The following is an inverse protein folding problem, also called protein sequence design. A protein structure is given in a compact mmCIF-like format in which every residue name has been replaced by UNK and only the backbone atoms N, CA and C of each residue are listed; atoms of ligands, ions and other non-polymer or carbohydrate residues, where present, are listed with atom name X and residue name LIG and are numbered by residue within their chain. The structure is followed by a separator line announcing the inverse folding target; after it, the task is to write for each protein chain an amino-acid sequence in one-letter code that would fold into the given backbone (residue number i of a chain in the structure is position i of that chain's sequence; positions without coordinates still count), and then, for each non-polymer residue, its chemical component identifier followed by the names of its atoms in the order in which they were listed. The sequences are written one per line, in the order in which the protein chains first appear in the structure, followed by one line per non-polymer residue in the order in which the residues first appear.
data_IF_104900619520
#
_entry.id   IF_104900619520
#
_cell.length_a   1.000
_cell.length_b   1.000
_cell.length_c   1.000
_cell.angle_alpha   90.00
_cell.angle_beta   90.00
_cell.angle_gamma   90.00
#
_symmetry.space_group_name_H-M   'P 1'
#
loop_
_entity.id
_entity.type
_entity.pdbx_description
1 polymer ?
#
# COMPACT_ATOMS: atom_id res chain seq x y z
N UNK A 1 -12.88 15.83 20.77
CA UNK A 1 -12.48 16.96 20.04
C UNK A 1 -12.80 16.96 18.47
N UNK A 2 -14.03 17.64 18.18
CA UNK A 2 -14.12 18.22 16.04
C UNK A 2 -12.84 18.43 15.73
N UNK A 3 -12.41 17.94 14.91
CA UNK A 3 -11.12 18.80 14.22
C UNK A 3 -11.83 19.30 13.14
N UNK A 4 -11.59 20.49 13.10
CA UNK A 4 -12.44 21.67 11.91
C UNK A 4 -12.16 20.83 10.57
N UNK A 5 -13.45 20.56 9.98
CA UNK A 5 -13.48 20.09 8.69
C UNK A 5 -13.66 20.80 7.68
N UNK A 6 -12.38 21.20 7.29
CA UNK A 6 -12.26 22.24 5.96
C UNK A 6 -13.24 21.95 4.71
N UNK A 7 -14.12 22.26 4.38
CA UNK A 7 -14.92 21.45 3.33
C UNK A 7 -14.11 22.59 1.94
N UNK A 8 -13.71 22.10 1.13
CA UNK A 8 -12.95 22.23 0.10
C UNK A 8 -13.55 22.32 -1.18
N UNK A 9 -15.04 22.09 -0.90
CA UNK A 9 -15.74 21.41 -2.34
C UNK A 9 -15.68 22.93 -2.71
N UNK A 10 -15.77 22.81 -4.29
CA UNK A 10 -15.95 24.06 -5.15
C UNK A 10 -14.41 24.84 -5.45
N UNK A 11 -13.80 24.56 -4.30
CA UNK A 11 -12.38 25.56 -4.17
C UNK A 11 -11.66 25.40 -5.55
N UNK A 12 -11.21 25.74 -6.05
CA UNK A 12 -9.43 25.82 -7.29
C UNK A 12 -8.62 25.57 -6.83
N UNK A 13 -7.49 24.58 -6.61
CA UNK A 13 -6.13 24.39 -6.36
C UNK A 13 -5.23 24.54 -7.35
N UNK A 14 -4.17 25.15 -7.16
CA UNK A 14 -3.12 25.74 -8.23
C UNK A 14 -4.10 26.19 -9.53
N UNK A 15 -4.96 26.49 -9.32
CA UNK A 15 -5.63 27.82 -10.45
C UNK A 15 -6.37 26.42 -11.79
N UNK A 16 -6.27 25.44 -11.24
CA UNK A 16 -6.46 24.20 -12.25
C UNK A 16 -7.42 22.79 -12.01
N UNK A 17 -7.20 22.72 -10.67
CA UNK A 17 -7.92 21.46 -10.04
C UNK A 17 -9.01 21.95 -9.44
N UNK A 18 -10.58 21.91 -9.82
CA UNK A 18 -11.84 22.63 -9.14
C UNK A 18 -12.07 21.09 -8.46
N UNK A 19 -11.73 21.11 -7.01
CA UNK A 19 -12.48 20.13 -5.98
C UNK A 19 -14.10 19.77 -5.86
N UNK A 20 -14.15 18.21 -6.38
CA UNK A 20 -15.62 18.54 -6.47
C UNK A 20 -16.31 17.12 -5.23
N UNK A 21 -15.40 16.33 -4.74
CA UNK A 21 -15.72 15.93 -3.48
C UNK A 21 -14.36 15.02 -2.56
N UNK A 22 -14.97 15.23 -1.20
CA UNK A 22 -14.15 14.33 -0.62
C UNK A 22 -13.86 12.58 -0.37
N UNK A 23 -12.76 11.82 -1.39
CA UNK A 23 -13.32 10.66 -1.28
C UNK A 23 -12.39 9.75 -0.22
N UNK A 24 -11.27 10.54 0.21
CA UNK A 24 -10.57 9.25 1.56
C UNK A 24 -9.56 10.93 2.20
N UNK A 25 -9.17 9.58 3.43
CA UNK A 25 -8.62 10.70 4.67
C UNK A 25 -7.59 9.71 4.81
N UNK A 26 -6.47 9.84 4.71
CA UNK A 26 -5.14 9.25 5.42
C UNK A 26 -4.75 10.05 6.26
N UNK A 27 -3.63 9.42 7.27
CA UNK A 27 -3.18 9.84 8.67
C UNK A 27 -2.23 11.74 8.39
N UNK A 28 -1.60 11.67 6.74
CA UNK A 28 -1.12 12.97 6.40
C UNK A 28 -1.81 13.96 5.87
N UNK A 29 -2.57 12.89 4.66
CA UNK A 29 -3.45 14.01 3.74
C UNK A 29 -4.73 13.24 3.77
N UNK A 30 -5.28 14.41 3.26
CA UNK A 30 -6.57 14.16 2.54
C UNK A 30 -6.56 14.53 0.92
N UNK A 31 -7.59 13.13 0.51
CA UNK A 31 -7.49 12.41 -0.87
C UNK A 31 -8.99 13.41 -1.55
N UNK A 32 -9.10 14.70 -2.35
CA UNK A 32 -10.31 14.90 -3.09
C UNK A 32 -10.26 14.47 -4.72
N UNK A 33 -11.79 14.08 -4.75
CA UNK A 33 -11.81 13.99 -6.27
C UNK A 33 -11.83 15.49 -6.74
N UNK A 34 -11.36 15.82 -7.91
CA UNK A 34 -11.03 17.17 -8.41
C UNK A 34 -11.06 17.18 -9.95
N UNK A 35 -11.73 17.96 -10.70
CA UNK A 35 -11.56 18.01 -12.20
C UNK A 35 -10.31 18.57 -12.46
N UNK A 36 -9.73 18.28 -13.29
CA UNK A 36 -8.59 19.38 -13.73
C UNK A 36 -9.68 19.87 -15.28
N UNK A 37 -9.53 21.35 -14.88
CA UNK A 37 -10.33 22.07 -15.73
C UNK A 37 -9.72 22.24 -17.34
N UNK A 38 -8.43 22.11 -17.19
CA UNK A 38 -7.14 22.19 -18.71
C UNK A 38 -8.16 20.73 -19.59
N UNK A 39 -8.23 19.79 -18.76
CA UNK A 39 -8.07 18.75 -19.88
C UNK A 39 -9.49 18.47 -19.76
N UNK A 40 -10.34 18.98 -18.55
CA UNK A 40 -11.65 18.04 -18.27
C UNK A 40 -11.76 16.94 -17.95
N UNK A 41 -10.81 16.44 -17.50
CA UNK A 41 -10.42 14.72 -16.47
C UNK A 41 -10.44 14.36 -15.42
N UNK A 42 -11.21 13.97 -14.68
CA UNK A 42 -11.35 13.95 -13.20
C UNK A 42 -9.73 13.12 -12.74
N UNK A 43 -9.18 13.82 -11.66
CA UNK A 43 -8.35 13.37 -10.96
C UNK A 43 -8.27 13.13 -9.42
N UNK A 44 -7.44 12.31 -8.79
CA UNK A 44 -7.62 12.36 -6.99
C UNK A 44 -6.35 13.48 -7.02
N UNK A 45 -6.72 14.19 -6.14
CA UNK A 45 -6.12 15.37 -5.60
C UNK A 45 -5.74 15.20 -3.98
N UNK A 46 -4.40 14.36 -3.71
CA UNK A 46 -3.73 14.54 -2.89
C UNK A 46 -3.42 15.67 -2.07
N UNK A 47 -3.63 16.27 -1.17
CA UNK A 47 -3.38 17.92 -0.08
C UNK A 47 -2.78 17.31 1.06
N UNK A 48 -1.87 17.90 1.41
CA UNK A 48 -1.25 17.36 3.04
C UNK A 48 -1.99 18.05 3.62
N UNK A 49 -2.30 17.62 4.70
CA UNK A 49 -3.20 18.32 5.81
C UNK A 49 -2.77 19.82 6.61
N UNK A 50 -3.86 20.30 6.71
CA UNK A 50 -3.75 21.48 7.53
C UNK A 50 -2.78 21.26 8.66
N UNK A 51 -3.30 20.45 9.59
CA UNK A 51 -2.51 20.35 10.91
C UNK A 51 -0.72 20.22 11.06
N UNK A 52 -0.79 19.81 9.40
CA UNK A 52 0.41 18.90 9.29
C UNK A 52 1.76 20.23 8.11
N UNK A 53 0.51 21.29 7.86
CA UNK A 53 1.09 21.81 7.10
C UNK A 53 2.29 22.98 7.33
N UNK A 54 2.56 23.59 9.05
CA UNK A 54 3.14 23.73 10.23
C UNK A 54 4.62 22.70 9.96
N UNK A 55 4.37 22.00 9.62
CA UNK A 55 6.14 21.17 10.28
C UNK A 55 6.70 21.10 8.89
N UNK A 56 7.87 21.52 8.40
CA UNK A 56 8.87 21.41 7.51
C UNK A 56 9.41 20.24 6.97
N UNK A 57 9.13 19.27 7.84
CA UNK A 57 9.77 17.42 7.93
C UNK A 57 8.64 17.08 6.90
N UNK A 58 7.33 17.28 7.30
CA UNK A 58 5.79 16.34 6.63
C UNK A 58 5.99 17.44 5.49
N UNK A 59 6.08 18.56 5.20
CA UNK A 59 6.23 18.81 3.83
C UNK A 59 6.98 18.34 2.70
N UNK A 60 8.50 18.42 3.73
CA UNK A 60 9.55 17.81 2.50
C UNK A 60 9.00 16.14 2.42
N UNK A 61 9.15 15.42 3.33
CA UNK A 61 8.42 13.90 2.87
C UNK A 61 7.42 13.83 2.00
N UNK A 62 5.91 14.61 2.67
CA UNK A 62 4.84 14.27 1.16
C UNK A 62 5.79 14.87 -0.52
N UNK A 63 6.58 15.46 -0.49
CA UNK A 63 6.81 16.34 -2.06
C UNK A 63 8.20 15.59 -2.18
N UNK A 64 8.77 14.61 -1.67
CA UNK A 64 9.60 13.50 -1.94
C UNK A 64 8.95 12.23 -2.51
N UNK A 65 7.51 11.81 -1.80
CA UNK A 65 7.31 10.41 -1.92
C UNK A 65 6.52 10.97 -3.13
N UNK A 66 6.36 12.45 -3.86
CA UNK A 66 5.13 12.74 -4.87
C UNK A 66 6.61 12.67 -5.99
N UNK A 67 7.62 12.93 -5.84
CA UNK A 67 8.52 13.50 -7.07
C UNK A 67 9.02 12.21 -7.15
N UNK A 68 9.22 11.09 -6.63
CA UNK A 68 9.98 9.59 -6.69
C UNK A 68 8.47 8.86 -7.39
N UNK A 69 7.22 9.01 -6.91
CA UNK A 69 5.85 8.37 -7.37
C UNK A 69 6.13 8.65 -8.86
N UNK A 70 6.25 10.20 -8.92
CA UNK A 70 5.97 10.27 -10.47
C UNK A 70 6.59 10.40 -11.55
N UNK A 71 7.94 9.50 -10.87
CA UNK A 71 8.59 8.72 -11.88
C UNK A 71 8.14 7.42 -12.38
N UNK A 72 7.98 6.67 -11.37
CA UNK A 72 7.52 5.14 -11.51
C UNK A 72 6.29 5.41 -12.40
N UNK A 73 6.33 4.42 -13.34
CA UNK A 73 5.46 3.76 -14.85
C UNK A 73 4.95 3.10 -14.67
N UNK A 74 4.06 2.32 -14.18
CA UNK A 74 3.48 1.00 -14.50
C UNK A 74 2.23 0.76 -14.50
N UNK A 75 1.35 0.09 -14.60
CA UNK A 75 -0.13 -0.39 -14.82
C UNK A 75 -0.44 -0.63 -13.59
N UNK A 76 0.16 -0.70 -12.68
CA UNK A 76 0.11 -1.58 -11.62
C UNK A 76 0.86 -0.75 -10.32
N UNK A 77 0.62 0.91 -10.54
CA UNK A 77 1.32 1.53 -10.00
C UNK A 77 0.33 2.68 -10.62
N UNK A 78 -0.39 3.17 -9.40
CA UNK A 78 -1.21 4.76 -9.07
C UNK A 78 -0.21 5.75 -10.26
N UNK A 79 -0.36 6.62 -11.10
CA UNK A 79 0.30 7.25 -11.73
C UNK A 79 0.07 8.88 -10.80
N UNK A 80 1.53 9.41 -10.43
CA UNK A 80 1.27 10.77 -10.30
C UNK A 80 1.42 11.59 -11.52
N UNK A 81 0.48 12.54 -11.75
CA UNK A 81 0.55 13.34 -13.20
C UNK A 81 1.53 14.75 -13.01
N UNK A 82 1.46 15.32 -11.36
CA UNK A 82 1.40 16.66 -10.95
C UNK A 82 1.72 16.55 -9.79
N UNK A 83 3.00 17.66 -9.26
CA UNK A 83 3.11 18.08 -7.96
C UNK A 83 2.48 19.63 -8.36
N UNK A 84 2.23 20.25 -6.48
CA UNK A 84 2.54 21.56 -6.21
C UNK A 84 2.00 21.82 -5.15
N UNK A 85 2.16 23.48 -4.85
CA UNK A 85 1.81 23.80 -3.25
C UNK A 85 0.65 24.62 -3.83
N UNK A 86 0.09 24.54 -2.56
CA UNK A 86 -1.51 25.53 -2.73
C UNK A 86 -1.69 27.01 -1.96
N UNK A 87 -2.25 27.82 -2.46
CA UNK A 87 -1.80 29.24 -1.93
C UNK A 87 -1.16 29.71 -0.41
N UNK A 88 -2.25 28.07 0.03
CA UNK A 88 -2.01 28.56 1.55
C UNK A 88 -0.91 27.33 2.02
N UNK A 89 0.43 27.13 1.46
CA UNK A 89 1.69 26.59 1.64
C UNK A 89 1.43 25.24 2.07
N UNK A 90 0.41 24.89 1.09
CA UNK A 90 0.13 22.88 1.54
C UNK A 90 0.45 22.28 0.08
N UNK A 91 1.29 21.18 -0.04
CA UNK A 91 1.58 20.25 -0.72
C UNK A 91 0.97 19.42 -1.30
N UNK A 92 0.64 19.44 -2.59
CA UNK A 92 -0.38 18.50 -3.32
C UNK A 92 0.21 17.86 -4.17
N UNK A 93 -0.45 16.42 -4.24
CA UNK A 93 0.11 15.73 -5.82
C UNK A 93 -1.40 15.62 -6.36
N UNK A 94 -1.08 15.57 -7.96
CA UNK A 94 -2.13 14.77 -8.85
C UNK A 94 -2.17 13.69 -9.56
N UNK A 95 -3.12 12.97 -8.81
CA UNK A 95 -2.91 11.12 -8.72
C UNK A 95 -4.06 11.21 -9.87
N UNK A 96 -3.76 9.20 -10.75
CA UNK A 96 -4.67 9.02 -11.14
C UNK A 96 -5.68 8.64 -10.27
N UNK A 97 -7.29 8.91 -10.74
CA UNK A 97 -8.33 8.71 -10.38
C UNK A 97 -8.90 7.07 -10.35
N UNK A 98 -8.19 6.21 -9.85
CA UNK A 98 -8.73 4.91 -9.66
C UNK A 98 -10.33 4.60 -9.32
N UNK A 99 -10.45 3.96 -9.95
CA UNK A 99 -12.34 3.78 -10.06
C UNK A 99 -12.33 2.06 -9.54
N UNK A 100 -12.81 2.37 -8.06
CA UNK A 100 -12.81 0.63 -7.63
C UNK A 100 -12.82 0.91 -6.06
N UNK A 101 -12.40 -0.27 -5.60
CA UNK A 101 -12.31 -0.48 -3.97
C UNK A 101 -10.75 -0.73 -3.50
N UNK A 102 -10.59 -0.41 -2.25
CA UNK A 102 -9.40 -1.01 -1.80
C UNK A 102 -9.81 -2.73 -1.48
N UNK A 103 -8.56 -3.42 -1.52
CA UNK A 103 -8.65 -4.68 -1.42
C UNK A 103 -9.45 -4.88 -0.12
N UNK A 104 -8.63 -3.82 1.08
CA UNK A 104 -9.57 -3.59 2.28
C UNK A 104 -11.18 -3.61 2.76
N UNK A 105 -11.50 -3.46 1.53
CA UNK A 105 -12.80 -2.98 1.30
C UNK A 105 -13.90 -3.76 0.73
N UNK A 106 -12.85 -4.79 0.15
CA UNK A 106 -13.27 -6.23 -0.62
C UNK A 106 -13.07 -7.04 0.73
N UNK A 107 -12.25 -7.62 1.50
CA UNK A 107 -12.14 -8.52 2.08
C UNK A 107 -13.30 -8.32 3.40
N UNK A 108 -13.09 -6.78 3.74
CA UNK A 108 -14.46 -6.67 4.82
C UNK A 108 -15.59 -7.14 4.53
N UNK A 109 -16.35 -7.67 2.80
CA UNK A 109 -17.03 -7.71 2.46
C UNK A 109 -17.11 -9.19 2.02
N UNK A 110 -16.29 -9.85 1.54
CA UNK A 110 -16.40 -11.23 1.05
C UNK A 110 -15.27 -12.14 1.76
N UNK A 111 -14.77 -11.65 2.95
CA UNK A 111 -13.95 -12.06 4.26
C UNK A 111 -12.78 -12.90 3.31
N UNK A 112 -13.13 -14.03 2.17
CA UNK A 112 -11.95 -15.05 1.66
C UNK A 112 -11.51 -14.31 0.40
N UNK A 113 -10.95 -14.44 -0.66
CA UNK A 113 -11.20 -14.89 -1.71
C UNK A 113 -10.17 -16.27 -2.03
N UNK A 114 -11.29 -16.39 -3.51
CA UNK A 114 -10.38 -17.67 -4.22
C UNK A 114 -9.34 -17.88 -4.53
N UNK A 115 -8.60 -18.96 -4.30
CA UNK A 115 -7.50 -18.97 -4.84
C UNK A 115 -6.68 -18.16 -5.67
N UNK A 116 -7.49 -18.53 -6.98
CA UNK A 116 -6.82 -17.91 -8.48
C UNK A 116 -7.14 -16.59 -8.18
N UNK A 117 -8.11 -15.78 -7.61
CA UNK A 117 -8.41 -14.22 -7.60
C UNK A 117 -7.28 -13.46 -6.64
N UNK A 118 -7.00 -14.41 -5.43
CA UNK A 118 -5.81 -13.83 -4.48
C UNK A 118 -4.11 -13.96 -5.11
N UNK A 119 -4.07 -15.25 -6.24
CA UNK A 119 -3.04 -15.41 -6.82
C UNK A 119 -2.92 -14.22 -7.89
N UNK A 120 -3.73 -14.07 -8.60
CA UNK A 120 -3.86 -12.88 -9.74
C UNK A 120 -3.83 -11.36 -8.64
N UNK A 121 -3.98 -11.14 -7.61
CA UNK A 121 -3.83 -9.77 -7.23
C UNK A 121 -2.54 -9.62 -6.41
N UNK A 122 -2.01 -10.73 -6.13
CA UNK A 122 -0.62 -10.62 -5.18
C UNK A 122 0.65 -10.32 -6.60
N UNK A 123 0.66 -11.58 -7.60
CA UNK A 123 0.68 -11.10 -8.96
C UNK A 123 0.99 -10.02 -9.54
N UNK A 124 -0.13 -9.47 -9.70
CA UNK A 124 -0.23 -7.79 -10.12
C UNK A 124 0.35 -7.10 -9.23
N UNK A 125 0.60 -6.76 -7.64
CA UNK A 125 0.89 -6.21 -6.74
C UNK A 125 2.41 -6.29 -7.09
N UNK A 126 2.96 -7.25 -7.18
CA UNK A 126 4.39 -7.85 -7.66
C UNK A 126 4.98 -7.00 -8.34
N UNK A 127 4.03 -7.72 -9.66
CA UNK A 127 4.68 -6.50 -11.38
C UNK A 127 5.07 -5.17 -10.92
N UNK A 128 3.83 -4.31 -9.96
CA UNK A 128 4.13 -2.79 -9.44
C UNK A 128 5.42 -2.65 -8.91
N UNK A 129 5.90 -3.71 -7.50
CA UNK A 129 6.70 -3.86 -6.65
C UNK A 129 7.93 -3.93 -7.68
N UNK A 130 8.44 -4.76 -8.61
CA UNK A 130 9.57 -5.27 -9.21
C UNK A 130 10.13 -3.10 -9.91
N UNK A 131 8.97 -3.00 -10.38
CA UNK A 131 9.34 -1.40 -10.88
C UNK A 131 9.70 -0.91 -9.81
N UNK A 132 9.40 -0.44 -8.48
CA UNK A 132 9.64 0.26 -7.43
C UNK A 132 10.86 0.03 -7.63
N UNK A 133 11.23 -1.47 -6.59
CA UNK A 133 12.48 -1.69 -6.13
C UNK A 133 13.65 -1.48 -7.34
N UNK A 134 13.17 -1.78 -8.84
CA UNK A 134 14.24 -0.88 -9.55
C UNK A 134 14.98 -0.02 -9.88
N UNK A 135 13.84 0.80 -9.54
CA UNK A 135 14.20 2.06 -8.92
C UNK A 135 14.55 2.68 -7.64
N UNK A 136 14.96 1.62 -6.88
CA UNK A 136 15.57 2.08 -6.04
C UNK A 136 15.22 2.37 -4.55
N UNK A 137 14.18 2.12 -5.32
CA UNK A 137 12.72 2.58 -4.03
C UNK A 137 12.09 1.50 -2.85
N UNK A 138 11.84 1.64 -1.90
CA UNK A 138 10.88 0.28 -1.07
C UNK A 138 9.41 1.04 -0.95
N UNK A 139 7.89 0.16 -0.81
CA UNK A 139 7.23 0.51 -0.44
C UNK A 139 7.08 1.07 0.79
N UNK A 140 7.57 0.35 1.41
CA UNK A 140 7.23 0.43 2.80
C UNK A 140 6.17 0.29 3.40
N UNK A 141 4.29 0.63 2.75
CA UNK A 141 3.48 0.53 3.45
C UNK A 141 2.02 -0.11 3.32
N UNK A 142 2.72 -1.40 2.56
CA UNK A 142 1.75 -2.38 1.95
C UNK A 142 0.87 -2.98 2.86
N UNK A 143 -0.21 -3.10 2.59
CA UNK A 143 -1.42 -3.26 3.40
C UNK A 143 -2.52 -3.39 2.49
N UNK A 144 -4.20 -4.19 2.89
CA UNK A 144 -4.90 -4.36 1.89
C UNK A 144 -5.71 -2.61 2.13
N UNK A 145 -5.48 -1.96 2.45
CA UNK A 145 -6.04 -0.27 1.87
C UNK A 145 -5.24 0.43 0.65
N UNK A 146 -4.01 0.00 0.59
CA UNK A 146 -2.95 0.31 -0.43
C UNK A 146 -3.16 -0.57 -1.66
N UNK A 147 -3.94 -1.07 -1.79
CA UNK A 147 -3.83 -1.59 -3.12
C UNK A 147 -5.68 -1.77 -3.69
N UNK A 148 -5.54 -1.06 -5.07
CA UNK A 148 -6.66 -0.36 -5.14
C UNK A 148 -7.14 -1.58 -6.49
N UNK A 149 -8.71 -1.97 -6.19
CA UNK A 149 -8.94 -2.84 -7.37
C UNK A 149 -10.16 -2.53 -8.22
N UNK A 150 -9.43 -2.05 -9.87
CA UNK A 150 -10.13 -1.23 -10.57
C UNK A 150 -10.93 -2.08 -11.86
N UNK A 151 -12.46 -2.24 -12.41
CA UNK A 151 -13.10 -2.89 -12.73
C UNK A 151 -11.98 -3.00 -14.19
N UNK A 152 -11.53 -4.19 -14.84
CA UNK A 152 -11.14 -4.26 -16.30
C UNK A 152 -11.77 -5.19 -16.72
N UNK A 153 -11.31 -5.32 -18.11
CA UNK A 153 -12.55 -5.79 -18.96
C UNK A 153 -12.63 -7.83 -19.04
N UNK A 154 -11.75 -8.03 -17.88
CA UNK A 154 -11.41 -9.15 -18.04
C UNK A 154 -12.08 -9.85 -16.25
N UNK A 155 -12.33 -10.57 -16.22
CA UNK A 155 -12.87 -11.42 -14.92
C UNK A 155 -12.23 -11.22 -13.75
N UNK A 156 -11.20 -10.50 -13.79
CA UNK A 156 -10.15 -10.25 -12.55
C UNK A 156 -9.73 -9.14 -12.97
N UNK A 157 -9.84 -7.70 -11.81
CA UNK A 157 -9.91 -6.62 -11.49
C UNK A 157 -8.67 -6.05 -11.84
N UNK A 158 -7.63 -5.01 -12.26
CA UNK A 158 -6.59 -4.43 -12.49
C UNK A 158 -6.20 -3.74 -10.35
N UNK A 159 -4.80 -4.50 -10.40
CA UNK A 159 -4.46 -3.75 -9.12
C UNK A 159 -3.59 -2.74 -9.37
N UNK A 160 -3.94 -1.99 -8.32
CA UNK A 160 -2.68 -0.67 -8.54
C UNK A 160 -2.06 -0.18 -7.20
N UNK A 161 -0.78 -0.30 -7.19
CA UNK A 161 -0.34 0.59 -5.89
C UNK A 161 -0.79 1.74 -5.71
N UNK A 162 -1.50 2.02 -4.38
CA UNK A 162 -1.52 3.76 -3.84
C UNK A 162 -1.01 3.52 -2.83
N UNK A 163 -0.75 5.06 -2.42
CA UNK A 163 0.38 5.87 -0.91
C UNK A 163 1.65 5.17 -0.82
N UNK A 164 2.50 5.18 -1.08
CA UNK A 164 3.77 4.94 -0.93
C UNK A 164 4.35 5.24 0.55
N UNK A 165 5.19 4.37 1.51
CA UNK A 165 5.60 5.30 2.70
C UNK A 165 6.51 5.85 2.69
N UNK A 166 6.68 6.49 2.33
CA UNK A 166 8.04 7.33 2.29
C UNK A 166 8.47 8.60 3.75
N UNK A 167 7.09 8.61 4.02
CA UNK A 167 7.07 9.06 5.51
C UNK A 167 8.04 8.31 6.63
N UNK A 168 8.65 7.02 6.29
CA UNK A 168 9.79 6.79 6.94
C UNK A 168 11.41 6.47 6.39
N UNK A 169 11.67 7.42 5.89
CA UNK A 169 12.28 7.79 4.89
C UNK A 169 13.70 8.11 5.40
N UNK A 170 13.96 8.16 7.15
CA UNK A 170 15.46 9.06 7.62
C UNK A 170 15.22 8.64 8.53
N UNK A 171 16.90 7.67 8.98
CA UNK A 171 17.41 7.37 10.23
C UNK A 171 16.32 7.00 11.62
N UNK A 172 15.38 6.63 11.67
CA UNK A 172 15.46 6.21 12.91
C UNK A 172 13.97 5.41 12.95
N UNK A 173 15.15 4.46 13.48
CA UNK A 173 14.81 2.94 13.69
C UNK A 173 14.45 2.64 15.40
N UNK A 174 13.96 4.21 15.44
CA UNK A 174 13.16 4.40 17.19
C UNK A 174 11.59 4.33 16.65
N UNK A 175 11.24 2.49 16.59
CA UNK A 175 10.06 2.78 17.33
C UNK A 175 9.11 3.73 18.42
N UNK A 176 9.48 4.69 17.89
CA UNK A 176 8.73 5.28 18.73
C UNK A 176 7.58 5.08 19.22
N UNK A 177 7.11 4.12 19.79
CA UNK A 177 5.26 3.89 20.43
C UNK A 177 4.72 4.50 20.29
N UNK A 178 4.87 5.92 20.03
CA UNK A 178 3.97 7.31 20.34
C UNK A 178 3.66 7.34 19.07
N UNK A 179 3.22 6.70 17.46
CA UNK A 179 2.65 7.29 16.86
C UNK A 179 2.60 6.03 15.34
N UNK A 180 2.53 5.37 16.14
CA UNK A 180 2.30 3.78 14.83
C UNK A 180 0.77 3.30 15.21
N UNK A 181 0.33 3.22 13.83
CA UNK A 181 -1.61 3.18 14.10
C UNK A 181 -1.34 1.68 14.06
N UNK A 182 -2.02 1.05 15.30
CA UNK A 182 -2.39 -0.34 15.13
C UNK A 182 -2.26 -1.15 13.59
N UNK A 183 -3.20 -0.35 12.72
CA UNK A 183 -3.29 -1.18 11.63
C UNK A 183 -1.74 -1.50 10.67
N UNK A 184 -1.06 -0.49 11.29
CA UNK A 184 0.38 -0.53 10.32
C UNK A 184 1.24 -1.85 10.48
N UNK A 185 1.21 -1.88 11.84
CA UNK A 185 1.77 -3.38 12.36
C UNK A 185 1.52 -4.54 11.80
N UNK A 186 0.09 -4.99 11.18
CA UNK A 186 -0.28 -6.34 11.10
C UNK A 186 0.40 -6.82 9.36
N UNK A 187 1.30 -5.84 8.80
CA UNK A 187 1.97 -5.98 7.95
C UNK A 187 3.27 -5.67 7.99
N UNK A 188 3.77 -5.21 8.85
CA UNK A 188 5.43 -5.52 9.22
C UNK A 188 6.56 -6.30 9.00
N UNK A 189 7.44 -6.31 8.56
CA UNK A 189 8.50 -7.35 8.66
C UNK A 189 9.27 -6.99 9.76
N UNK A 190 9.70 -8.19 9.93
CA UNK A 190 10.09 -8.66 11.09
C UNK A 190 11.99 -7.70 11.08
N UNK A 191 12.29 -7.83 10.56
CA UNK A 191 13.68 -6.86 10.37
C UNK A 191 13.58 -5.31 10.13
N UNK A 192 12.07 -5.19 9.67
CA UNK A 192 12.18 -3.72 10.17
C UNK A 192 11.61 -3.00 12.04
N UNK A 193 10.96 -4.42 12.58
CA UNK A 193 11.10 -4.68 14.19
C UNK A 193 12.28 -3.92 14.79
N UNK A 194 13.14 -5.69 14.46
CA UNK A 194 14.36 -5.29 14.77
C UNK A 194 15.21 -3.74 14.75
N UNK A 195 14.78 -3.15 13.57
CA UNK A 195 15.25 -2.30 13.57
C UNK A 195 17.09 -2.40 12.25
N UNK A 196 16.50 -3.29 11.48
CA UNK A 196 17.53 -3.62 10.71
C UNK A 196 17.13 -2.91 9.54
N UNK A 197 18.29 -2.27 8.26
CA UNK A 197 17.86 -1.80 6.97
C UNK A 197 16.70 -2.70 6.54
N UNK A 198 15.99 -2.05 6.24
CA UNK A 198 14.87 -3.18 5.20
C UNK A 198 15.38 -3.13 3.68
N UNK A 199 15.43 -3.90 2.87
CA UNK A 199 15.35 -4.46 1.41
C UNK A 199 13.73 -4.83 0.53
N UNK A 200 13.92 -4.78 -0.86
CA UNK A 200 12.52 -4.89 -1.33
C UNK A 200 12.01 -6.35 -0.72
N UNK A 201 12.76 -7.10 0.30
CA UNK A 201 12.36 -8.30 0.78
C UNK A 201 11.25 -8.23 2.35
N UNK A 202 11.38 -6.96 2.30
CA UNK A 202 10.68 -6.41 3.61
C UNK A 202 8.92 -6.06 2.61
N UNK A 203 9.19 -5.84 1.93
CA UNK A 203 7.78 -5.45 0.91
C UNK A 203 6.93 -6.98 0.35
N UNK A 204 8.54 -8.07 0.23
CA UNK A 204 7.62 -9.38 -0.36
C UNK A 204 7.01 -10.01 1.16
N UNK A 205 7.77 -9.75 2.15
CA UNK A 205 7.05 -10.20 3.37
C UNK A 205 5.19 -9.63 3.93
N UNK A 206 5.18 -8.62 3.65
CA UNK A 206 4.04 -7.79 3.56
C UNK A 206 2.85 -8.08 2.41
N UNK A 207 3.22 -8.52 1.36
CA UNK A 207 2.72 -9.39 0.41
C UNK A 207 2.33 -10.70 0.88
N UNK A 208 3.22 -11.19 1.39
CA UNK A 208 2.83 -12.71 2.10
C UNK A 208 1.86 -12.77 3.00
N UNK A 209 2.30 -11.36 3.97
CA UNK A 209 0.43 -11.70 4.98
C UNK A 209 -0.49 -10.90 4.41
N UNK A 210 -0.72 -10.46 3.38
CA UNK A 210 -1.79 -9.99 2.43
C UNK A 210 -2.13 -11.57 1.76
N UNK A 211 -1.50 -11.96 1.13
CA UNK A 211 -1.68 -13.16 0.14
C UNK A 211 -2.67 -14.30 1.52
N UNK A 212 -1.64 -14.67 2.63
CA UNK A 212 -2.19 -15.21 3.71
C UNK A 212 -3.77 -14.90 4.26
N UNK A 213 -4.18 -13.46 4.71
CA UNK A 213 -5.27 -12.58 4.63
C UNK A 213 -6.30 -13.02 3.64
N UNK A 214 -5.73 -12.75 2.16
CA UNK A 214 -7.07 -12.88 1.15
C UNK A 214 -7.33 -14.47 0.98
N UNK A 215 -6.79 -15.44 1.73
CA UNK A 215 -6.83 -16.68 1.41
C UNK A 215 -7.79 -17.37 2.46
N UNK A 216 -7.48 -17.21 4.02
CA UNK A 216 -7.90 -17.78 5.07
C UNK A 216 -8.74 -16.50 5.56
N UNK A 217 -9.06 -15.54 5.13
CA UNK A 217 -10.01 -14.22 5.71
C UNK A 217 -9.65 -13.66 6.91
N UNK A 218 -8.18 -13.85 7.23
CA UNK A 218 -7.15 -13.10 8.45
C UNK A 218 -6.45 -12.64 8.50
N UNK A 219 -5.41 -11.97 8.52
CA UNK A 219 -3.82 -11.90 8.59
C UNK A 219 -3.29 -13.06 9.46
N UNK A 220 -1.84 -13.61 9.57
CA UNK A 220 -1.36 -14.61 10.25
C UNK A 220 -1.81 -14.59 11.55
N UNK A 221 -1.26 -12.92 11.31
CA UNK A 221 -0.85 -12.74 13.68
C UNK A 221 -2.09 -11.49 13.78
N UNK A 222 -2.17 -12.09 15.14
CA UNK A 222 -3.36 -11.31 15.58
C UNK A 222 -2.96 -11.03 17.23
N UNK A 223 -3.43 -9.57 17.61
CA UNK A 223 -3.58 -9.43 18.99
C UNK A 223 -3.58 -8.50 19.47
N UNK A 224 -4.30 -8.49 20.55
CA UNK A 224 -4.88 -6.98 21.29
C UNK A 224 -3.99 -5.65 21.61
N UNK A 225 -2.84 -6.51 21.81
CA UNK A 225 -1.36 -5.59 22.36
C UNK A 225 -0.81 -5.67 21.66
N UNK A 226 -0.28 -4.84 21.10
CA UNK A 226 0.81 -3.99 19.85
C UNK A 226 2.10 -4.60 20.01
N UNK A 227 2.59 -4.79 21.28
CA UNK A 227 3.75 -5.80 21.78
C UNK A 227 3.42 -7.30 21.86
N UNK A 228 2.46 -8.16 21.72
CA UNK A 228 2.41 -9.25 21.33
C UNK A 228 2.27 -9.00 19.87
N UNK A 229 1.67 -8.47 19.04
CA UNK A 229 1.73 -9.08 17.52
C UNK A 229 3.32 -8.17 16.95
N UNK A 230 4.54 -7.58 17.74
CA UNK A 230 5.32 -7.23 17.44
C UNK A 230 6.47 -8.72 17.65
N UNK A 231 5.93 -9.36 18.87
CA UNK A 231 6.17 -11.08 18.96
C UNK A 231 6.34 -11.65 18.16
N UNK A 232 5.37 -11.97 17.56
CA UNK A 232 4.44 -12.81 16.84
C UNK A 232 5.07 -12.67 15.32
N UNK A 233 5.06 -11.30 14.91
CA UNK A 233 6.19 -11.07 13.97
C UNK A 233 7.01 -11.55 13.78
N UNK A 234 8.24 -11.19 14.85
CA UNK A 234 9.63 -11.58 15.11
C UNK A 234 9.57 -12.87 15.02
N UNK A 235 8.95 -13.95 16.06
CA UNK A 235 9.16 -15.20 16.63
C UNK A 235 8.04 -16.25 15.95
N UNK A 236 7.05 -16.12 15.99
CA UNK A 236 5.83 -17.00 16.11
C UNK A 236 5.84 -17.32 14.56
N UNK A 237 5.71 -18.94 14.20
CA UNK A 237 5.65 -19.42 13.53
C UNK A 237 4.20 -18.87 12.79
N UNK A 238 3.69 -18.78 11.43
CA UNK A 238 2.31 -18.81 11.18
C UNK A 238 1.76 -19.58 11.04
N UNK A 239 0.69 -19.41 11.42
CA UNK A 239 -0.70 -20.95 11.29
C UNK A 239 -0.75 -21.24 9.89
N UNK A 240 -0.69 -22.87 9.89
CA UNK A 240 -1.00 -23.47 8.26
C UNK A 240 -2.03 -23.16 7.53
N UNK A 241 -2.10 -22.53 6.63
CA UNK A 241 -3.43 -22.78 5.93
C UNK A 241 -3.92 -23.66 5.47
N UNK A 242 -5.46 -23.67 5.26
CA UNK A 242 -6.12 -24.55 5.43
C UNK A 242 -5.91 -25.59 3.79
N UNK A 243 -5.16 -26.82 4.47
CA UNK A 243 -4.92 -28.08 3.49
C UNK A 243 -5.64 -28.19 2.05
N UNK A 244 -7.26 -27.62 2.22
CA UNK A 244 -8.03 -27.75 0.99
C UNK A 244 -7.23 -26.70 0.11
N UNK A 245 -6.84 -25.69 0.38
CA UNK A 245 -6.07 -24.84 -1.05
C UNK A 245 -4.54 -25.35 -1.54
N UNK A 246 -4.55 -24.84 -2.82
CA UNK A 246 -3.50 -25.77 -3.54
C UNK A 246 -2.05 -25.95 -2.75
N UNK A 247 -1.20 -26.22 -2.73
CA UNK A 247 0.41 -26.81 -2.14
C UNK A 247 0.96 -25.24 -2.75
N UNK A 248 1.14 -25.43 -3.47
CA UNK A 248 1.73 -24.32 -4.32
C UNK A 248 1.89 -22.93 -3.55
N UNK A 249 0.45 -22.72 -3.53
CA UNK A 249 0.10 -21.89 -2.97
C UNK A 249 0.35 -21.35 -1.43
N UNK A 250 0.05 -22.32 -0.87
CA UNK A 250 0.59 -22.12 0.27
C UNK A 250 2.29 -22.22 0.68
N UNK A 251 2.51 -23.16 0.05
CA UNK A 251 4.00 -22.88 -0.62
C UNK A 251 4.76 -21.54 -0.15
N UNK A 252 4.23 -20.88 -1.10
CA UNK A 252 4.21 -19.40 -1.37
C UNK A 252 4.50 -18.51 -0.45
N UNK A 253 3.35 -18.27 0.27
CA UNK A 253 2.86 -17.75 1.51
C UNK A 253 4.18 -18.37 2.33
N UNK A 254 4.29 -19.97 2.68
CA UNK A 254 5.20 -19.95 4.06
C UNK A 254 6.44 -19.70 3.50
N UNK A 255 7.10 -19.41 2.34
CA UNK A 255 8.13 -19.26 1.91
C UNK A 255 8.35 -17.30 1.93
N UNK A 256 7.24 -16.68 1.74
CA UNK A 256 7.51 -15.21 1.86
C UNK A 256 6.96 -14.92 3.21
N UNK A 257 6.63 -15.43 4.05
CA UNK A 257 6.50 -15.10 5.18
C UNK A 257 7.64 -15.64 6.82
N UNK A 258 8.40 -16.26 6.27
CA UNK A 258 9.99 -16.72 6.17
C UNK A 258 10.20 -15.40 7.31
N UNK A 259 10.72 -15.62 8.59
CA UNK A 259 11.62 -14.78 9.56
C UNK A 259 13.06 -14.05 8.99
N UNK A 260 13.51 -14.33 8.51
CA UNK A 260 14.82 -13.96 7.60
C UNK A 260 14.68 -13.75 6.05
N UNK A 261 15.04 -12.06 6.16
CA UNK A 261 15.08 -11.96 4.52
C UNK A 261 15.62 -12.95 3.69
N UNK A 262 16.82 -13.42 4.30
CA UNK A 262 17.88 -14.29 3.39
C UNK A 262 17.05 -15.60 2.59
N UNK A 263 16.27 -16.14 3.52
CA UNK A 263 15.05 -17.45 3.35
C UNK A 263 13.96 -16.90 2.93
N UNK A 264 13.41 -15.49 2.53
CA UNK A 264 12.26 -15.01 1.24
C UNK A 264 12.88 -15.21 -0.22
N UNK A 265 11.94 -14.85 -1.08
CA UNK A 265 12.32 -14.71 -2.37
C UNK A 265 13.31 -13.83 -2.67
N UNK A 266 14.33 -13.52 -3.81
CA UNK A 266 15.23 -12.66 -3.69
C UNK A 266 14.97 -11.55 -4.33
N UNK A 267 13.79 -11.29 -5.32
CA UNK A 267 13.09 -9.94 -5.43
C UNK A 267 11.51 -10.53 -5.63
N UNK A 268 10.71 -9.16 -6.25
CA UNK A 268 9.09 -9.28 -6.18
C UNK A 268 9.26 -10.00 -7.53
N UNK A 269 10.17 -10.29 -8.60
CA UNK A 269 10.16 -11.19 -9.99
C UNK A 269 10.21 -12.61 -9.58
N UNK A 270 11.13 -12.78 -8.83
CA UNK A 270 11.14 -14.67 -8.47
C UNK A 270 9.96 -14.68 -7.80
N UNK A 271 9.14 -13.48 -6.77
CA UNK A 271 7.87 -13.94 -6.02
C UNK A 271 6.40 -14.12 -7.12
N UNK A 272 6.88 -13.31 -7.84
CA UNK A 272 5.81 -12.92 -8.90
C UNK A 272 5.93 -14.38 -10.41
N UNK A 273 6.96 -15.03 -10.42
CA UNK A 273 7.01 -16.20 -11.44
C UNK A 273 6.39 -16.93 -10.27
N UNK A 274 7.01 -17.31 -9.32
CA UNK A 274 6.62 -18.53 -8.45
C UNK A 274 4.50 -18.65 -8.71
N UNK A 275 4.40 -17.42 -7.90
CA UNK A 275 2.99 -16.90 -8.03
C UNK A 275 2.08 -17.06 -9.77
N UNK A 276 2.88 -16.94 -10.39
CA UNK A 276 2.06 -17.37 -11.95
C UNK A 276 2.58 -19.15 -12.57
N UNK A 277 3.52 -19.80 -11.62
CA UNK A 277 3.57 -21.02 -11.85
C UNK A 277 2.50 -21.64 -11.35
N UNK A 278 2.02 -21.48 -10.05
CA UNK A 278 0.93 -21.69 -9.46
C UNK A 278 -0.34 -21.50 -9.98
N UNK A 279 -0.30 -21.11 -10.46
CA UNK A 279 -1.40 -19.85 -11.30
C UNK A 279 -2.22 -20.85 -12.81
N UNK A 280 -1.07 -21.83 -13.21
CA UNK A 280 -1.31 -23.07 -14.33
C UNK A 280 -1.90 -23.99 -13.84
N UNK A 281 -1.81 -24.26 -12.18
CA UNK A 281 -2.92 -25.57 -11.37
C UNK A 281 -3.88 -25.07 -11.33
N UNK A 282 -4.34 -23.73 -10.82
CA UNK A 282 -5.39 -23.38 -10.44
C UNK A 282 -6.48 -23.36 -11.41
N UNK A 283 -7.29 -24.06 -11.78
CA UNK A 283 -8.43 -24.59 -12.21
C UNK A 283 -9.77 -23.58 -12.44
#
# INVERSE_FOLDING_TARGET
MSVDRVDRTGQVIGRRFRIDALIGQGAMAEVYRALDLATQVYVALKILKKSLSGDPSAKLRFSREGEVQAKLRHRNIAAVYATGITEHDEPYLVVELLRGKTLRSVLKAETRLSPRRAASYAWQALQGLAVVHESGVLHRDLKPANLMLEPSPGPIERVALIDFGFATLEGSVKLTLQGVVVGSLTYIAPERLRGELPDGRSDLYSIGVILFEMLSGAPPFRADHEMDLIEMHLDAEPPALDATLPEALRDIVDHALAKYPSERYADATAMARALEAAAQTLG
#
